data_IF_768378927708
#
_entry.id   IF_768378927708
#
_cell.length_a   1.000
_cell.length_b   1.000
_cell.length_c   1.000
_cell.angle_alpha   90.00
_cell.angle_beta   90.00
_cell.angle_gamma   90.00
#
_symmetry.space_group_name_H-M   'P 1'
#
loop_
_entity.id
_entity.type
_entity.pdbx_description
1 polymer ?
#
# COMPACT_ATOMS: atom_id res chain seq x y z
N UNK A 1 -18.90 -9.73 76.73
CA UNK A 1 -19.24 -8.83 75.45
C UNK A 1 -18.29 -9.72 74.42
N UNK A 2 -18.47 -10.31 73.69
CA UNK A 2 -17.94 -10.82 72.32
C UNK A 2 -18.47 -9.33 71.19
N UNK A 3 -17.04 -9.03 70.69
CA UNK A 3 -17.23 -7.94 69.83
C UNK A 3 -16.88 -8.66 68.16
N UNK A 4 -17.64 -9.54 67.64
CA UNK A 4 -17.52 -9.05 66.18
C UNK A 4 -17.34 -8.09 65.57
N UNK A 5 -15.77 -8.61 65.01
CA UNK A 5 -15.64 -7.72 63.95
C UNK A 5 -15.69 -8.57 62.76
N UNK A 6 -16.64 -7.68 61.83
CA UNK A 6 -16.83 -8.73 59.92
C UNK A 6 -15.33 -7.82 59.76
N UNK A 7 -14.69 -8.50 58.93
CA UNK A 7 -13.97 -8.36 57.91
C UNK A 7 -14.77 -8.05 56.82
N UNK A 8 -14.80 -6.32 55.85
CA UNK A 8 -15.09 -6.55 55.30
C UNK A 8 -14.00 -6.41 53.97
N UNK A 9 -14.27 -7.91 53.28
CA UNK A 9 -13.17 -7.97 51.94
C UNK A 9 -13.63 -7.22 50.68
N UNK A 10 -13.16 -6.32 50.91
CA UNK A 10 -13.23 -5.47 49.38
C UNK A 10 -12.81 -6.14 48.49
N UNK A 11 -13.27 -6.68 47.39
CA UNK A 11 -13.03 -7.37 46.30
C UNK A 11 -12.45 -6.09 45.42
N UNK A 12 -11.20 -6.10 45.16
CA UNK A 12 -11.39 -4.76 44.06
C UNK A 12 -11.12 -5.92 42.81
N UNK A 13 -12.30 -5.56 41.96
CA UNK A 13 -11.75 -6.22 40.73
C UNK A 13 -11.14 -5.44 39.83
N UNK A 14 -9.68 -5.52 39.36
CA UNK A 14 -8.98 -4.60 38.53
C UNK A 14 -10.00 -5.52 36.99
N UNK A 15 -10.79 -4.41 36.78
CA UNK A 15 -10.73 -4.66 35.39
C UNK A 15 -9.91 -3.44 34.48
N UNK A 16 -9.00 -5.17 34.10
CA UNK A 16 -7.97 -4.30 32.81
C UNK A 16 -8.76 -4.79 31.82
N UNK A 17 -8.39 -2.64 31.30
CA UNK A 17 -8.54 -2.41 30.26
C UNK A 17 -6.97 -2.93 29.14
N UNK A 18 -7.44 -3.81 28.37
CA UNK A 18 -7.00 -4.32 27.40
C UNK A 18 -7.26 -2.95 26.54
N UNK A 19 -6.50 -2.46 26.33
CA UNK A 19 -6.63 -1.28 24.84
C UNK A 19 -6.15 -1.93 24.04
N UNK A 20 -6.70 -2.53 22.79
CA UNK A 20 -6.52 -3.22 21.30
C UNK A 20 -5.62 -1.86 21.05
N UNK A 21 -4.31 -2.24 20.60
CA UNK A 21 -3.91 -1.32 19.81
C UNK A 21 -4.22 -1.53 18.03
N UNK A 22 -4.87 -0.35 18.29
CA UNK A 22 -5.07 0.14 16.66
C UNK A 22 -4.03 0.66 16.05
N UNK A 23 -3.67 -0.42 15.19
CA UNK A 23 -2.49 0.31 13.87
C UNK A 23 -3.25 0.88 12.86
N UNK A 24 -2.58 2.48 12.94
CA UNK A 24 -2.81 3.55 12.49
C UNK A 24 -2.42 2.86 10.69
N UNK A 25 -3.36 3.68 9.38
CA UNK A 25 -3.01 2.88 7.90
C UNK A 25 -1.33 3.96 8.22
N UNK A 26 -0.34 3.55 7.43
CA UNK A 26 0.72 4.36 7.21
C UNK A 26 0.75 4.42 5.64
N UNK A 27 1.61 5.53 5.08
CA UNK A 27 1.05 6.38 4.48
C UNK A 27 2.45 7.42 3.71
N UNK A 28 2.60 6.25 2.73
CA UNK A 28 3.97 6.65 1.74
C UNK A 28 3.66 7.79 0.07
N UNK A 29 4.62 8.50 0.22
CA UNK A 29 4.41 9.35 -1.07
C UNK A 29 5.54 9.23 -2.27
N UNK A 30 5.39 8.57 -3.23
CA UNK A 30 6.50 8.26 -4.11
C UNK A 30 7.48 9.95 -4.70
N UNK A 31 8.36 9.52 -5.22
CA UNK A 31 8.87 10.48 -5.68
C UNK A 31 7.82 10.78 -7.43
N UNK A 32 8.05 11.65 -8.31
CA UNK A 32 7.63 11.61 -9.57
C UNK A 32 7.87 10.48 -10.66
N UNK A 33 6.95 10.43 -11.31
CA UNK A 33 7.42 9.41 -12.49
C UNK A 33 8.40 9.54 -13.24
N UNK A 34 9.36 9.21 -13.79
CA UNK A 34 10.51 9.26 -14.65
C UNK A 34 10.45 8.30 -16.02
N UNK A 35 10.56 8.54 -17.09
CA UNK A 35 10.59 7.78 -18.07
C UNK A 35 10.32 7.85 -19.81
N UNK A 36 10.84 7.19 -20.38
CA UNK A 36 10.35 7.97 -21.51
C UNK A 36 8.54 8.10 -22.21
N UNK A 37 7.80 7.20 -21.33
CA UNK A 37 6.53 7.28 -21.79
C UNK A 37 5.46 8.12 -20.29
N UNK A 38 5.52 7.04 -19.61
CA UNK A 38 5.32 7.54 -18.00
C UNK A 38 6.25 8.41 -17.06
N UNK A 39 6.03 9.83 -17.29
CA UNK A 39 6.96 10.67 -17.15
C UNK A 39 5.94 11.67 -16.02
N UNK A 40 4.48 11.63 -15.37
CA UNK A 40 3.94 12.58 -14.79
C UNK A 40 2.81 11.88 -14.06
N UNK A 41 3.16 12.47 -12.70
CA UNK A 41 2.60 12.39 -11.09
C UNK A 41 3.12 11.38 -10.73
N UNK A 42 2.71 10.98 -9.28
CA UNK A 42 3.35 10.42 -8.23
C UNK A 42 2.17 9.06 -7.99
N UNK A 43 2.97 8.39 -6.74
CA UNK A 43 2.26 6.79 -6.03
C UNK A 43 2.16 6.98 -4.86
N UNK A 44 0.82 7.18 -4.04
CA UNK A 44 0.78 7.28 -2.87
C UNK A 44 0.13 5.85 -2.69
N UNK A 45 1.33 5.12 -1.45
CA UNK A 45 1.24 3.87 -0.96
C UNK A 45 0.53 3.94 0.68
N UNK A 46 -0.13 2.82 0.64
CA UNK A 46 -0.79 2.77 1.74
C UNK A 46 -0.91 1.70 2.75
N UNK A 47 -0.26 1.45 3.57
CA UNK A 47 -0.37 0.03 4.05
C UNK A 47 -1.15 -0.01 5.38
N UNK A 48 -2.19 -0.70 5.35
CA UNK A 48 -3.45 -0.99 5.91
C UNK A 48 -3.07 -2.98 6.59
N UNK A 49 -3.20 -3.13 8.04
CA UNK A 49 -2.99 -4.55 8.73
C UNK A 49 -1.86 -5.07 7.39
N UNK A 50 -1.07 -5.21 7.16
CA UNK A 50 -0.29 -5.79 5.84
C UNK A 50 -0.52 -5.60 4.72
N UNK A 51 -1.34 -5.07 4.54
CA UNK A 51 -2.15 -4.77 2.82
C UNK A 51 -1.69 -3.66 2.35
N UNK A 52 -1.02 -3.43 0.74
CA UNK A 52 -0.64 -2.51 0.45
C UNK A 52 -1.63 -1.96 -0.83
N UNK A 53 -2.09 -1.11 -0.71
CA UNK A 53 -2.84 -0.33 -1.37
C UNK A 53 -1.89 0.59 -2.58
N UNK A 54 -2.09 1.02 -4.12
CA UNK A 54 -1.41 2.20 -4.59
C UNK A 54 -2.37 2.53 -5.36
N UNK A 55 -1.92 4.15 -5.31
CA UNK A 55 -2.94 5.07 -6.13
C UNK A 55 -1.83 6.30 -6.65
N UNK A 56 -2.32 6.00 -8.28
CA UNK A 56 -1.58 7.27 -8.81
C UNK A 56 -1.97 8.50 -8.45
N UNK A 57 -1.55 9.44 -8.59
CA UNK A 57 -2.30 10.65 -8.26
C UNK A 57 -3.16 11.38 -9.52
N UNK A 58 -4.15 12.54 -9.20
CA UNK A 58 -4.84 13.07 -10.80
C UNK A 58 -4.29 13.72 -11.48
N UNK A 59 -2.49 13.96 -11.77
CA UNK A 59 -1.98 14.45 -12.80
C UNK A 59 -0.98 13.54 -13.62
N UNK A 60 -1.31 11.85 -13.03
CA UNK A 60 -0.71 10.84 -13.20
C UNK A 60 -1.63 10.57 -14.91
N UNK A 61 -0.88 11.00 -15.85
CA UNK A 61 -1.06 10.78 -17.43
C UNK A 61 -0.71 8.97 -17.90
N UNK A 62 -1.91 8.41 -18.38
CA UNK A 62 -1.62 6.61 -18.47
C UNK A 62 -1.00 6.91 -19.97
N UNK A 63 0.05 6.18 -20.10
CA UNK A 63 0.66 6.30 -21.35
C UNK A 63 -0.28 5.42 -22.45
N UNK A 64 -0.40 6.75 -23.88
CA UNK A 64 -0.80 5.88 -24.72
C UNK A 64 -0.32 4.88 -25.45
N UNK A 65 -0.03 3.65 -25.15
CA UNK A 65 0.64 2.07 -25.46
C UNK A 65 -0.47 1.65 -25.24
N UNK A 66 -0.53 0.53 -25.97
CA UNK A 66 -0.93 -0.53 -26.08
C UNK A 66 -1.72 -1.06 -25.30
N UNK A 67 -0.43 -1.69 -23.77
CA UNK A 67 -0.93 -2.30 -22.78
C UNK A 67 -0.25 -1.60 -21.39
N UNK A 68 -0.50 -0.28 -21.02
CA UNK A 68 0.57 0.15 -19.99
C UNK A 68 -0.27 -0.18 -18.89
N UNK A 69 0.52 -0.97 -17.46
CA UNK A 69 0.33 -2.14 -16.90
C UNK A 69 1.28 -1.75 -15.30
N UNK A 70 0.75 -2.05 -14.31
CA UNK A 70 1.51 -1.84 -13.22
C UNK A 70 2.15 -2.63 -12.97
N UNK A 71 3.38 -2.49 -12.76
CA UNK A 71 4.53 -3.16 -12.60
C UNK A 71 5.37 -3.21 -10.93
N UNK A 72 5.39 -3.92 -10.59
CA UNK A 72 6.08 -3.97 -9.19
C UNK A 72 7.50 -4.69 -8.33
N UNK A 73 8.33 -3.85 -8.30
CA UNK A 73 9.62 -3.94 -8.22
C UNK A 73 9.68 -4.26 -6.42
N UNK A 74 10.24 -5.30 -5.50
CA UNK A 74 10.45 -5.74 -4.25
C UNK A 74 11.69 -5.17 -3.85
N UNK A 75 11.69 -4.84 -1.95
CA UNK A 75 13.13 -4.58 -1.92
C UNK A 75 14.27 -5.61 -2.06
N UNK A 76 13.75 -6.95 -2.74
CA UNK A 76 14.68 -7.76 -3.50
C UNK A 76 14.75 -8.32 -4.49
N UNK A 77 14.51 -6.96 -5.57
CA UNK A 77 14.35 -6.69 -7.01
C UNK A 77 13.65 -7.92 -7.66
N UNK A 78 12.50 -8.50 -6.84
CA UNK A 78 11.88 -9.23 -7.52
C UNK A 78 10.68 -8.29 -8.61
N UNK A 79 10.35 -8.81 -9.73
CA UNK A 79 9.04 -7.90 -10.29
C UNK A 79 8.11 -8.91 -10.65
N UNK A 80 6.84 -7.60 -10.39
CA UNK A 80 5.70 -8.67 -10.41
C UNK A 80 4.68 -7.72 -10.92
N UNK A 81 4.17 -8.42 -12.62
CA UNK A 81 3.81 -7.82 -13.18
C UNK A 81 2.29 -7.96 -12.84
N UNK A 82 1.40 -6.75 -12.88
CA UNK A 82 0.04 -6.26 -12.46
C UNK A 82 -1.13 -6.27 -13.30
N UNK A 83 -2.26 -5.57 -13.19
CA UNK A 83 -3.09 -5.47 -13.95
C UNK A 83 -3.01 -3.92 -14.90
N UNK A 84 -3.52 -4.77 -15.84
CA UNK A 84 -3.14 -2.80 -16.73
C UNK A 84 -4.09 -1.67 -16.18
N UNK A 85 -3.25 -0.71 -16.59
CA UNK A 85 -4.03 1.01 -16.40
C UNK A 85 -5.43 0.85 -16.95
N UNK A 86 -5.88 0.86 -18.15
CA UNK A 86 -6.93 0.55 -19.48
C UNK A 86 -7.50 -0.74 -19.02
N UNK A 87 -8.83 -0.80 -18.84
CA UNK A 87 -9.71 -1.78 -18.66
C UNK A 87 -10.13 -1.78 -19.41
N UNK A 88 -11.22 -2.52 -20.26
CA UNK A 88 -12.51 -3.02 -20.98
C UNK A 88 -13.56 -1.59 -20.97
N UNK A 89 -13.97 -0.76 -22.03
CA UNK A 89 -14.67 0.35 -21.83
C UNK A 89 -13.37 1.13 -21.36
N UNK A 90 -13.80 2.45 -21.25
CA UNK A 90 -13.40 3.68 -20.39
C UNK A 90 -12.89 3.74 -19.23
N UNK A 91 -13.01 2.76 -18.69
CA UNK A 91 -12.60 2.37 -17.46
C UNK A 91 -10.96 1.89 -17.18
N UNK A 92 -10.57 2.85 -15.81
CA UNK A 92 -8.90 2.68 -15.68
C UNK A 92 -8.84 2.22 -14.25
N UNK A 93 -7.66 1.38 -14.15
CA UNK A 93 -7.27 1.34 -12.57
C UNK A 93 -6.28 2.08 -12.36
N UNK A 94 -6.74 2.88 -11.65
CA UNK A 94 -5.68 3.67 -10.75
C UNK A 94 -5.40 3.63 -9.52
N UNK A 95 -6.24 2.83 -9.19
CA UNK A 95 -5.61 2.05 -7.63
C UNK A 95 -5.50 1.00 -7.43
N UNK A 96 -4.82 0.14 -6.89
CA UNK A 96 -4.72 -1.37 -7.00
C UNK A 96 -4.13 -1.68 -5.77
N UNK A 97 -5.14 -2.88 -5.12
CA UNK A 97 -4.57 -3.33 -3.93
C UNK A 97 -3.81 -4.63 -4.07
N UNK A 98 -2.89 -4.65 -3.70
CA UNK A 98 -1.62 -6.01 -3.94
C UNK A 98 -1.91 -7.11 -3.55
N UNK A 99 -1.34 -8.19 -3.97
CA UNK A 99 -1.97 -9.47 -3.60
C UNK A 99 -0.94 -9.47 -2.22
N UNK A 100 -1.44 -10.47 -1.62
CA UNK A 100 -0.53 -10.56 -0.02
C UNK A 100 0.56 -11.42 -0.44
N UNK A 101 1.05 -11.97 -0.95
CA UNK A 101 2.59 -12.33 -1.13
C UNK A 101 3.54 -10.99 -1.94
N UNK A 102 3.41 -10.26 -1.86
CA UNK A 102 3.67 -8.79 -2.15
C UNK A 102 4.02 -8.49 -1.08
N UNK A 103 5.16 -8.56 -0.31
CA UNK A 103 5.45 -7.83 1.10
C UNK A 103 5.91 -6.70 1.71
N UNK A 104 6.39 -5.89 0.24
CA UNK A 104 7.03 -4.73 0.06
C UNK A 104 7.29 -4.00 -1.12
N UNK A 105 7.36 -2.86 -1.26
CA UNK A 105 7.68 -1.93 -2.33
C UNK A 105 8.70 -1.17 -2.56
N UNK A 106 9.41 -1.55 -3.39
CA UNK A 106 11.01 0.07 -3.40
C UNK A 106 10.48 0.25 -4.52
N UNK A 107 9.75 -0.32 -5.93
CA UNK A 107 9.91 0.51 -6.66
C UNK A 107 8.20 -0.02 -7.57
N UNK A 108 7.28 1.68 -8.20
CA UNK A 108 6.76 1.06 -9.06
C UNK A 108 6.97 1.25 -10.40
N UNK A 109 6.67 0.79 -11.17
CA UNK A 109 7.09 0.75 -12.91
C UNK A 109 5.72 0.72 -13.50
N UNK A 110 5.39 1.81 -14.77
CA UNK A 110 4.78 1.71 -15.51
C UNK A 110 5.68 0.60 -16.81
N UNK A 111 4.72 -0.88 -17.10
CA UNK A 111 5.57 -1.25 -17.79
C UNK A 111 4.46 -1.75 -19.14
N UNK A 112 4.99 -1.67 -20.46
CA UNK A 112 4.05 -1.98 -21.49
C UNK A 112 4.54 -3.33 -21.60
N UNK A 113 3.09 -4.80 -21.61
CA UNK A 113 2.78 -5.57 -21.10
C UNK A 113 3.25 -6.52 -22.98
N UNK A 114 2.69 -5.58 -24.04
CA UNK A 114 2.74 -6.19 -25.30
C UNK A 114 4.17 -5.56 -25.99
N UNK A 115 4.71 -4.70 -25.68
CA UNK A 115 5.98 -4.34 -26.46
C UNK A 115 7.30 -4.66 -25.54
N UNK A 116 7.05 -5.28 -24.21
CA UNK A 116 8.10 -5.69 -23.23
C UNK A 116 8.85 -4.57 -22.96
N UNK A 117 8.64 -3.21 -22.48
CA UNK A 117 9.42 -2.26 -22.70
C UNK A 117 8.31 -1.46 -21.27
N UNK A 118 9.73 -0.91 -20.46
CA UNK A 118 9.81 -0.07 -19.20
C UNK A 118 9.59 1.33 -19.77
N UNK A 119 8.18 1.91 -19.46
CA UNK A 119 7.50 2.91 -20.06
C UNK A 119 7.81 4.52 -18.87
N UNK A 120 8.23 4.18 -17.32
CA UNK A 120 8.46 4.80 -16.39
C UNK A 120 8.14 4.07 -14.92
N UNK A 121 9.23 4.93 -13.71
CA UNK A 121 9.31 4.05 -12.79
C UNK A 121 9.30 5.23 -11.61
N UNK A 122 8.94 4.69 -10.43
CA UNK A 122 9.27 5.67 -9.22
C UNK A 122 9.72 5.20 -8.10
N UNK A 123 10.04 5.47 -7.42
CA UNK A 123 10.38 4.72 -6.10
C UNK A 123 10.07 5.75 -4.81
N UNK A 124 9.97 5.24 -3.37
CA UNK A 124 10.16 5.89 -2.20
C UNK A 124 11.24 6.19 -1.49
N UNK A 125 10.90 7.39 -0.68
CA UNK A 125 12.37 7.55 0.48
C UNK A 125 12.72 6.52 1.22
N UNK A 126 11.95 5.05 1.72
CA UNK A 126 12.09 4.45 2.62
C UNK A 126 11.07 2.84 1.62
N UNK A 127 11.63 2.18 1.41
CA UNK A 127 10.64 0.84 1.52
C UNK A 127 9.45 0.80 1.77
N UNK A 128 8.10 0.76 0.88
CA UNK A 128 6.77 0.41 1.77
C UNK A 128 6.25 -0.92 2.04
N UNK A 129 6.37 -0.78 3.67
CA UNK A 129 6.16 -1.95 4.55
C UNK A 129 5.17 -2.00 5.61
#
# INVERSE_FOLDING_TARGET
>A
MRRMFAAVAMLVTLVGMTTAATYAPKSFTSKPFMGVKANTGTVTATVDAGRITLKVSDDFVIPDTPAPSWQIVDSKGNTYLLNQFRIKGDKTNRMITLPAYIKDVAKVQVWCSFAEVLLGETSFDAIVK
#
